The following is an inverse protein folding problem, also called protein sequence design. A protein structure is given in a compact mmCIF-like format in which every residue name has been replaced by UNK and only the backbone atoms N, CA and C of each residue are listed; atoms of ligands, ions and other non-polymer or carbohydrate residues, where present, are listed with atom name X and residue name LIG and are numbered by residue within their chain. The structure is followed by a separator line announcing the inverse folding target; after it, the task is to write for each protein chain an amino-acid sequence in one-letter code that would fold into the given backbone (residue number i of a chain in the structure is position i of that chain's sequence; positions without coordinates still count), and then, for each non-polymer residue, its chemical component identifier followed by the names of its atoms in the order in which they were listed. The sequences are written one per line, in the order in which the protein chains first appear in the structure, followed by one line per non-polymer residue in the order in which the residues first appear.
data_IF_886955243879
#
_entry.id   IF_886955243879
#
_cell.length_a   1.000
_cell.length_b   1.000
_cell.length_c   1.000
_cell.angle_alpha   90.00
_cell.angle_beta   90.00
_cell.angle_gamma   90.00
#
_symmetry.space_group_name_H-M   'P 1'
#
loop_
_entity.id
_entity.type
_entity.pdbx_description
1 polymer ?
#
# COMPACT_ATOMS: atom_id res chain seq x y z
N UNK A 1 -4.85 6.91 -3.36
CA UNK A 1 -3.84 7.63 -1.84
C UNK A 1 -2.30 7.21 -2.62
N UNK A 2 -1.43 7.51 -2.31
CA UNK A 2 -0.16 7.51 -2.61
C UNK A 2 0.22 7.17 -0.66
N UNK A 3 0.39 6.19 0.05
CA UNK A 3 1.05 6.32 0.89
C UNK A 3 1.98 5.35 0.90
N UNK A 4 3.41 5.92 0.02
CA UNK A 4 4.26 5.53 -0.51
C UNK A 4 4.87 6.15 0.97
N UNK A 5 5.45 4.75 2.15
CA UNK A 5 6.76 5.16 2.97
C UNK A 5 7.59 5.54 2.35
N UNK A 6 7.54 7.27 2.57
CA UNK A 6 8.79 7.91 2.05
C UNK A 6 10.18 7.46 3.12
N UNK A 7 9.39 7.91 4.77
CA UNK A 7 10.09 6.83 5.78
C UNK A 7 10.64 5.27 5.35
N UNK A 8 10.65 4.47 4.23
CA UNK A 8 10.89 3.29 3.77
C UNK A 8 11.97 3.65 3.02
N UNK A 9 11.61 4.65 1.71
CA UNK A 9 12.57 5.03 1.06
C UNK A 9 13.80 5.45 1.58
N UNK A 10 13.59 6.82 2.86
CA UNK A 10 14.51 7.35 3.27
C UNK A 10 15.87 5.87 4.10
N UNK A 11 14.94 5.08 4.94
CA UNK A 11 15.91 4.15 5.91
C UNK A 11 16.44 2.76 4.27
N UNK A 12 15.65 2.35 2.94
CA UNK A 12 16.48 2.18 2.24
C UNK A 12 17.68 2.65 1.74
N UNK A 13 17.63 4.14 1.30
CA UNK A 13 18.57 4.98 0.76
C UNK A 13 20.03 4.59 1.82
N UNK A 14 19.30 4.41 2.78
CA UNK A 14 20.75 4.32 4.41
C UNK A 14 21.32 2.77 4.65
N UNK A 15 20.67 1.90 4.28
CA UNK A 15 21.09 0.87 4.55
C UNK A 15 20.92 -0.23 3.36
N UNK A 16 21.83 -0.86 2.57
CA UNK A 16 22.74 -2.19 2.14
C UNK A 16 21.46 -2.85 1.53
N UNK A 17 22.29 -2.59 0.08
CA UNK A 17 22.71 -4.18 0.12
C UNK A 17 22.28 -5.89 -0.20
N UNK A 18 21.50 -5.84 -1.12
CA UNK A 18 20.87 -7.31 -1.99
C UNK A 18 19.63 -7.27 -0.99
N UNK A 19 18.36 -8.22 -1.92
CA UNK A 19 18.42 -9.27 -2.78
C UNK A 19 17.18 -9.45 -4.23
N UNK A 20 17.38 -10.25 -5.48
CA UNK A 20 16.53 -9.99 -5.90
C UNK A 20 15.33 -11.40 -5.91
N UNK A 21 14.37 -10.99 -6.22
CA UNK A 21 13.96 -11.60 -7.84
C UNK A 21 12.90 -12.70 -7.35
N UNK A 22 11.54 -13.48 -7.78
CA UNK A 22 10.76 -13.17 -9.34
C UNK A 22 9.42 -14.06 -9.07
N UNK A 23 8.37 -12.90 -9.81
CA UNK A 23 7.17 -13.36 -9.97
C UNK A 23 6.25 -14.34 -11.21
N UNK A 24 5.71 -15.11 -11.06
CA UNK A 24 4.79 -15.19 -11.97
C UNK A 24 3.62 -15.48 -11.70
N UNK A 25 2.20 -15.24 -12.95
CA UNK A 25 1.33 -15.62 -12.94
C UNK A 25 0.53 -16.80 -14.20
N UNK A 26 -0.59 -17.20 -13.13
CA UNK A 26 -1.43 -18.21 -13.58
C UNK A 26 -2.90 -18.56 -12.72
N UNK A 27 -3.49 -18.17 -12.70
CA UNK A 27 -5.35 -18.39 -11.77
C UNK A 27 -6.10 -18.28 -12.67
N UNK A 28 -6.37 -19.00 -13.85
CA UNK A 28 -7.80 -18.70 -14.59
C UNK A 28 -8.32 -19.74 -14.98
N UNK A 29 -8.52 -20.95 -14.25
CA UNK A 29 -8.62 -22.77 -15.03
C UNK A 29 -9.37 -23.23 -13.73
N UNK A 30 -9.25 -23.01 -12.00
CA UNK A 30 -9.29 -24.25 -11.45
C UNK A 30 -10.27 -24.47 -10.38
N UNK A 31 -12.07 -23.50 -10.60
CA UNK A 31 -13.10 -23.83 -9.84
C UNK A 31 -14.01 -23.99 -11.22
N UNK A 32 -14.56 -25.28 -11.12
CA UNK A 32 -15.48 -25.73 -11.79
C UNK A 32 -16.07 -26.14 -10.71
N UNK A 33 -17.37 -25.40 -10.49
CA UNK A 33 -18.33 -25.51 -9.87
C UNK A 33 -19.77 -25.64 -10.87
N UNK A 34 -20.59 -26.58 -10.94
CA UNK A 34 -21.66 -26.96 -11.51
C UNK A 34 -22.53 -26.65 -10.10
N UNK A 35 -23.88 -25.65 -9.78
CA UNK A 35 -24.42 -26.05 -8.81
C UNK A 35 -25.79 -25.27 -9.78
N UNK A 36 -27.08 -25.87 -9.08
CA UNK A 36 -28.35 -24.94 -9.41
C UNK A 36 -28.48 -23.51 -8.31
N UNK A 37 -29.31 -23.04 -9.32
CA UNK A 37 -29.22 -21.39 -8.86
C UNK A 37 -29.72 -20.40 -7.11
N UNK A 38 -30.53 -21.79 -6.95
CA UNK A 38 -30.92 -21.53 -5.57
C UNK A 38 -29.84 -22.03 -3.99
N UNK A 39 -28.75 -22.74 -4.83
CA UNK A 39 -27.97 -23.11 -3.49
C UNK A 39 -26.39 -22.55 -3.95
N UNK A 40 -26.30 -21.79 -5.07
CA UNK A 40 -25.25 -20.97 -5.44
C UNK A 40 -24.87 -20.04 -4.91
N UNK A 41 -26.38 -19.15 -4.41
CA UNK A 41 -26.43 -18.19 -3.68
C UNK A 41 -26.21 -17.96 -2.11
N UNK A 42 -26.43 -19.25 -1.52
CA UNK A 42 -25.88 -19.78 0.12
C UNK A 42 -24.95 -20.07 -0.42
N UNK A 43 -24.29 -20.99 -1.14
CA UNK A 43 -22.33 -21.42 -1.19
C UNK A 43 -21.63 -20.29 -1.58
N UNK A 44 -21.72 -19.21 -2.20
CA UNK A 44 -21.49 -18.23 -2.72
C UNK A 44 -20.79 -17.02 -1.26
N UNK A 45 -22.07 -17.00 -0.71
CA UNK A 45 -21.79 -16.54 0.91
C UNK A 45 -21.30 -17.12 1.92
N UNK A 46 -21.54 -18.24 2.01
CA UNK A 46 -20.63 -19.23 2.86
C UNK A 46 -19.24 -19.04 2.47
N UNK A 47 -18.67 -19.19 1.58
CA UNK A 47 -17.23 -19.01 0.25
C UNK A 47 -16.66 -18.00 0.50
N UNK A 48 -17.88 -16.67 0.51
CA UNK A 48 -17.53 -15.12 0.82
C UNK A 48 -16.62 -14.90 2.27
N UNK A 49 -17.92 -15.40 3.19
CA UNK A 49 -17.43 -15.32 4.54
C UNK A 49 -16.30 -15.90 5.01
N UNK A 50 -15.70 -17.46 4.57
CA UNK A 50 -14.40 -18.14 4.51
C UNK A 50 -13.75 -17.23 4.26
N UNK A 51 -13.62 -16.83 3.25
CA UNK A 51 -12.46 -16.15 2.42
C UNK A 51 -12.06 -14.87 2.95
N UNK A 52 -13.11 -14.13 3.83
CA UNK A 52 -12.65 -12.90 3.98
C UNK A 52 -11.81 -13.23 5.92
N UNK A 53 -12.55 -14.24 6.31
CA UNK A 53 -11.87 -14.53 7.62
C UNK A 53 -10.33 -15.09 7.41
N UNK A 54 -9.98 -16.32 6.54
CA UNK A 54 -9.16 -16.23 5.85
C UNK A 54 -7.80 -15.41 5.61
N UNK A 55 -8.44 -14.21 4.70
CA UNK A 55 -7.97 -13.25 4.68
C UNK A 55 -7.15 -12.26 5.57
N UNK A 56 -8.21 -11.99 6.61
CA UNK A 56 -8.04 -11.23 7.61
C UNK A 56 -6.95 -11.92 8.53
N UNK A 57 -6.91 -13.48 8.77
CA UNK A 57 -6.08 -13.86 9.77
C UNK A 57 -4.33 -13.86 9.19
N UNK A 58 -4.42 -14.08 7.88
CA UNK A 58 -3.45 -13.86 7.37
C UNK A 58 -2.38 -12.33 7.08
N UNK A 59 -3.50 -11.12 7.10
CA UNK A 59 -3.24 -10.04 6.89
C UNK A 59 -2.34 -9.74 8.37
N UNK A 60 -2.43 -10.11 9.47
CA UNK A 60 -2.17 -9.83 10.72
C UNK A 60 -0.26 -10.68 11.20
N UNK A 61 -0.50 -11.57 10.39
CA UNK A 61 1.30 -11.91 10.49
C UNK A 61 2.08 -12.12 9.75
N UNK A 62 2.35 -11.12 9.24
CA UNK A 62 3.28 -10.28 8.29
C UNK A 62 3.78 -9.15 9.32
N UNK A 63 2.98 -8.50 9.94
CA UNK A 63 3.27 -7.13 11.00
C UNK A 63 4.02 -8.03 11.98
N UNK A 64 3.00 -8.88 12.33
CA UNK A 64 3.91 -9.83 13.90
C UNK A 64 5.32 -10.36 13.85
N UNK A 65 5.60 -10.90 12.27
CA UNK A 65 6.77 -11.37 12.14
C UNK A 65 7.89 -10.56 11.96
N UNK A 66 7.53 -9.58 11.35
CA UNK A 66 8.34 -7.95 11.10
C UNK A 66 8.39 -7.61 12.71
N UNK A 67 7.78 -7.20 13.66
CA UNK A 67 7.92 -7.02 15.13
C UNK A 67 8.98 -7.83 15.88
N UNK A 68 8.71 -9.39 15.58
CA UNK A 68 9.71 -10.74 16.79
C UNK A 68 10.76 -9.99 15.43
N UNK A 69 11.02 -10.35 14.40
CA UNK A 69 12.26 -10.02 13.71
C UNK A 69 12.77 -8.70 14.23
N UNK A 70 12.80 -8.05 14.45
CA UNK A 70 13.34 -6.46 15.00
C UNK A 70 13.85 -6.26 15.87
N UNK A 71 13.57 -7.78 17.06
CA UNK A 71 13.99 -8.04 18.09
C UNK A 71 15.47 -8.90 17.87
N UNK A 72 15.17 -10.11 17.51
CA UNK A 72 15.84 -11.59 17.44
C UNK A 72 16.66 -11.04 16.31
N UNK A 73 16.98 -10.56 15.43
CA UNK A 73 17.90 -10.34 14.30
C UNK A 73 18.77 -9.15 14.21
N UNK A 74 19.66 -9.65 14.14
CA UNK A 74 20.77 -8.54 14.15
C UNK A 74 20.71 -7.55 13.28
N UNK A 75 21.12 -6.14 13.42
CA UNK A 75 20.76 -5.27 11.61
C UNK A 75 21.80 -5.84 10.76
N UNK A 76 23.22 -6.22 11.32
CA UNK A 76 23.72 -6.70 10.17
C UNK A 76 23.79 -7.42 9.29
N UNK A 77 22.43 -8.56 10.13
CA UNK A 77 22.34 -9.85 9.45
C UNK A 77 21.03 -10.07 9.40
N UNK A 78 20.33 -8.82 9.34
CA UNK A 78 19.30 -8.63 9.22
C UNK A 78 17.92 -9.39 8.34
N UNK A 79 18.48 -8.76 7.20
CA UNK A 79 17.98 -9.29 5.79
C UNK A 79 18.35 -10.78 5.25
N UNK A 80 19.64 -11.06 5.94
CA UNK A 80 19.81 -13.02 5.62
C UNK A 80 18.70 -13.63 6.28
N UNK A 81 18.24 -13.28 7.46
CA UNK A 81 17.44 -14.74 8.43
C UNK A 81 16.35 -13.93 7.80
N UNK A 82 15.70 -12.54 7.81
CA UNK A 82 14.32 -12.53 7.11
C UNK A 82 14.20 -13.17 5.61
N UNK A 83 15.05 -13.22 5.25
CA UNK A 83 15.43 -13.96 3.72
C UNK A 83 14.66 -14.84 4.06
N UNK A 84 15.42 -15.52 4.82
CA UNK A 84 15.65 -17.33 5.08
C UNK A 84 13.97 -17.26 5.58
N UNK A 85 14.02 -16.88 6.31
CA UNK A 85 12.11 -16.61 7.24
C UNK A 85 11.30 -17.11 6.17
N UNK A 86 11.31 -15.95 5.04
CA UNK A 86 10.28 -15.64 3.82
C UNK A 86 10.93 -16.88 2.96
N UNK A 87 11.67 -17.10 2.55
CA UNK A 87 11.90 -18.52 1.16
C UNK A 87 11.33 -19.58 2.13
N UNK A 88 11.22 -19.94 3.50
CA UNK A 88 10.14 -21.18 4.15
C UNK A 88 8.63 -21.19 3.25
N UNK A 89 8.05 -19.74 3.17
CA UNK A 89 6.29 -20.04 2.78
C UNK A 89 6.78 -20.32 1.67
N UNK A 90 7.16 -19.89 0.73
CA UNK A 90 7.76 -20.68 -0.80
C UNK A 90 7.93 -22.30 -0.77
N UNK A 91 8.68 -22.75 -0.36
CA UNK A 91 8.57 -24.04 0.39
C UNK A 91 7.48 -24.49 0.66
N UNK A 92 7.12 -23.84 1.99
CA UNK A 92 5.54 -24.38 2.10
C UNK A 92 4.60 -24.89 0.92
N UNK A 93 4.45 -23.84 0.33
CA UNK A 93 3.44 -23.93 -0.99
C UNK A 93 3.94 -25.46 -1.87
N UNK A 94 5.32 -25.18 -2.00
CA UNK A 94 6.42 -26.82 -3.09
C UNK A 94 5.17 -27.48 -2.24
N UNK A 95 5.14 -28.10 -1.07
CA UNK A 95 4.86 -28.99 -0.73
C UNK A 95 3.09 -29.60 -0.13
N UNK A 96 3.10 -28.11 0.02
CA UNK A 96 1.42 -28.33 0.70
C UNK A 96 0.62 -28.43 -0.78
N UNK A 97 0.77 -28.00 -1.78
CA UNK A 97 -0.16 -28.21 -3.40
C UNK A 97 -0.46 -29.22 -3.57
N UNK A 98 0.87 -30.04 -3.47
CA UNK A 98 0.89 -31.68 -4.38
C UNK A 98 0.27 -32.52 -3.12
N UNK A 99 0.27 -32.32 -2.04
CA UNK A 99 0.00 -33.29 -1.03
C UNK A 99 -1.38 -33.02 -0.62
N UNK A 100 -1.98 -31.39 -1.22
CA UNK A 100 -3.71 -31.26 -0.96
C UNK A 100 -4.22 -31.97 -2.18
N UNK A 101 -3.28 -31.90 -3.54
CA UNK A 101 -3.73 -32.28 -4.80
C UNK A 101 -4.20 -33.94 -4.35
N UNK A 102 -2.86 -35.02 -3.88
CA UNK A 102 -3.08 -35.99 -3.66
C UNK A 102 -4.18 -36.19 -2.50
N UNK A 103 -4.27 -36.06 -1.54
CA UNK A 103 -5.45 -35.73 -0.22
C UNK A 103 -6.58 -35.69 -1.23
N UNK A 104 -7.31 -34.96 -2.03
CA UNK A 104 -8.09 -34.52 -2.93
C UNK A 104 -8.33 -36.09 -3.80
N UNK A 105 -7.56 -36.35 -4.32
CA UNK A 105 -7.68 -37.89 -5.05
C UNK A 105 -7.79 -38.94 -4.01
N UNK A 106 -6.54 -39.43 -3.23
CA UNK A 106 -6.93 -40.17 -2.52
C UNK A 106 -7.25 -40.36 -0.55
N UNK A 107 -8.25 -38.98 -0.55
CA UNK A 107 -8.22 -38.65 1.03
C UNK A 107 -9.64 -39.82 1.05
N UNK A 108 -9.84 -39.77 2.32
CA UNK A 108 -10.81 -40.29 3.17
C UNK A 108 -12.39 -39.40 2.62
N UNK A 109 -13.28 -40.06 2.72
CA UNK A 109 -14.67 -39.31 2.71
C UNK A 109 -15.07 -38.69 1.23
N UNK A 110 -14.88 -38.77 -0.03
CA UNK A 110 -14.38 -38.01 -1.09
C UNK A 110 -13.99 -36.96 -1.51
N UNK A 111 -12.89 -37.26 -0.45
CA UNK A 111 -10.79 -36.19 -0.61
C UNK A 111 -11.20 -35.17 -0.18
N UNK A 112 -12.08 -33.86 -0.92
CA UNK A 112 -11.81 -32.64 -0.61
C UNK A 112 -12.09 -32.50 1.32
N UNK A 113 -12.95 -33.48 2.22
CA UNK A 113 -12.91 -32.88 3.50
C UNK A 113 -11.16 -33.03 4.51
N UNK A 114 -11.11 -33.90 3.38
CA UNK A 114 -9.13 -34.99 4.40
C UNK A 114 -8.48 -33.65 3.92
N UNK A 115 -8.21 -32.89 3.05
CA UNK A 115 -7.17 -31.29 3.16
C UNK A 115 -7.34 -30.73 4.34
N UNK A 116 -8.64 -30.51 4.83
CA UNK A 116 -8.76 -29.60 5.88
C UNK A 116 -8.15 -29.86 7.41
N UNK A 117 -8.89 -31.27 7.49
CA UNK A 117 -8.34 -31.90 8.66
C UNK A 117 -6.97 -32.10 8.59
N UNK A 118 -6.36 -32.56 7.66
CA UNK A 118 -5.44 -32.85 7.56
C UNK A 118 -4.20 -31.63 7.74
N UNK A 119 -4.22 -30.32 7.21
CA UNK A 119 -3.89 -29.36 7.01
C UNK A 119 -3.93 -28.53 8.33
N UNK A 120 -5.44 -28.67 9.03
CA UNK A 120 -6.07 -28.28 10.50
C UNK A 120 -4.85 -29.32 11.36
N UNK A 121 -4.83 -30.66 11.34
CA UNK A 121 -3.95 -31.10 12.77
C UNK A 121 -2.38 -30.70 12.58
N UNK A 122 -1.91 -30.61 11.28
CA UNK A 122 -0.40 -30.13 11.35
C UNK A 122 -0.35 -28.69 11.52
N UNK A 123 -1.04 -27.76 11.67
CA UNK A 123 -1.38 -26.23 12.01
C UNK A 123 -1.35 -26.20 13.35
N UNK A 124 -2.68 -26.83 13.52
CA UNK A 124 -2.24 -26.52 15.19
C UNK A 124 -1.59 -27.37 16.17
N UNK A 125 -0.57 -28.75 15.80
CA UNK A 125 0.85 -29.06 16.15
C UNK A 125 1.67 -27.92 16.29
N UNK A 126 1.71 -27.78 14.70
CA UNK A 126 2.88 -26.54 14.81
C UNK A 126 2.54 -24.94 15.44
N UNK A 127 1.55 -24.99 15.52
CA UNK A 127 1.18 -23.72 16.86
C UNK A 127 1.33 -23.93 17.98
N UNK A 128 1.07 -25.32 18.76
CA UNK A 128 2.11 -25.43 19.95
C UNK A 128 3.36 -25.96 20.04
N UNK A 129 4.05 -26.26 18.77
CA UNK A 129 5.38 -26.03 19.18
C UNK A 129 5.83 -24.50 19.07
N UNK A 130 5.46 -24.04 18.49
CA UNK A 130 5.65 -22.72 18.23
C UNK A 130 5.83 -22.00 19.36
N UNK A 131 4.51 -22.08 20.36
CA UNK A 131 4.00 -21.89 21.52
C UNK A 131 5.37 -22.30 22.88
N UNK A 132 5.77 -23.04 22.41
CA UNK A 132 6.91 -23.86 23.21
C UNK A 132 8.21 -22.95 23.05
N UNK A 133 8.52 -23.15 21.44
CA UNK A 133 9.64 -23.31 21.53
C UNK A 133 10.05 -21.11 21.02
N UNK A 134 9.33 -20.22 20.37
CA UNK A 134 9.23 -19.17 20.47
C UNK A 134 8.98 -17.90 21.81
N UNK A 135 9.85 -17.24 21.55
CA UNK A 135 9.23 -16.20 23.13
C UNK A 135 9.57 -14.77 22.27
N UNK A 136 9.08 -13.52 23.23
CA UNK A 136 8.53 -12.60 22.56
C UNK A 136 9.66 -11.69 22.51
N UNK A 137 10.59 -12.09 23.52
CA UNK A 137 11.85 -11.56 23.49
C UNK A 137 13.30 -12.17 24.17
N UNK A 138 14.57 -11.87 23.53
CA UNK A 138 15.39 -13.03 23.96
C UNK A 138 15.68 -12.84 25.24
N UNK A 139 15.06 -12.19 26.07
CA UNK A 139 15.52 -12.11 27.95
C UNK A 139 14.52 -12.79 28.23
N UNK A 140 13.49 -13.23 27.88
CA UNK A 140 12.24 -14.27 28.82
C UNK A 140 12.95 -15.91 28.00
N UNK A 141 13.84 -15.50 26.94
CA UNK A 141 14.12 -17.05 26.33
C UNK A 141 14.74 -18.18 27.39
N UNK A 142 14.73 -18.86 28.04
CA UNK A 142 15.74 -19.86 28.94
C UNK A 142 17.10 -20.81 28.25
N UNK A 143 16.94 -20.64 26.77
CA UNK A 143 18.04 -21.16 26.53
C UNK A 143 18.60 -20.75 25.12
N UNK A 144 19.01 -19.15 25.51
CA UNK A 144 19.59 -18.11 24.86
C UNK A 144 21.36 -18.15 25.26
N UNK A 145 22.54 -18.21 24.96
CA UNK A 145 23.53 -17.77 25.25
C UNK A 145 23.76 -16.79 25.62
N UNK A 146 24.70 -16.34 27.18
CA UNK A 146 24.84 -15.28 27.93
C UNK A 146 25.53 -14.06 26.71
N UNK A 147 26.40 -14.53 25.25
CA UNK A 147 27.25 -13.86 24.75
C UNK A 147 26.72 -13.19 23.94
N UNK A 148 25.50 -14.06 23.10
CA UNK A 148 24.93 -13.99 22.03
C UNK A 148 23.13 -12.82 22.52
N UNK A 149 23.43 -13.29 23.89
CA UNK A 149 22.11 -11.65 24.73
C UNK A 149 22.49 -10.33 25.03
N UNK A 150 24.01 -10.36 25.06
CA UNK A 150 24.68 -9.15 25.38
C UNK A 150 24.70 -8.08 23.78
N UNK A 151 25.16 -9.95 23.21
CA UNK A 151 25.39 -9.29 21.53
C UNK A 151 24.16 -8.28 20.43
N UNK A 152 23.00 -8.83 21.03
CA UNK A 152 21.93 -8.80 20.32
C UNK A 152 21.31 -6.93 21.15
N UNK A 153 21.87 -6.88 22.80
CA UNK A 153 21.28 -6.11 22.91
C UNK A 153 22.12 -4.44 23.00
N UNK A 154 23.36 -4.70 22.41
CA UNK A 154 23.91 -3.80 22.29
C UNK A 154 23.88 -2.66 21.20
N UNK A 155 23.27 -4.41 19.74
CA UNK A 155 22.63 -3.71 18.68
C UNK A 155 21.76 -2.27 18.78
N UNK A 156 20.76 -3.15 20.03
CA UNK A 156 19.16 -2.72 19.50
C UNK A 156 19.31 -1.35 20.51
N UNK A 157 20.00 -1.59 21.34
CA UNK A 157 20.50 0.33 21.65
C UNK A 157 20.76 1.33 21.41
N UNK A 158 21.74 0.67 20.18
CA UNK A 158 22.61 1.74 19.07
C UNK A 158 21.46 2.05 17.81
N UNK A 159 20.65 1.26 17.79
CA UNK A 159 19.43 1.66 16.74
C UNK A 159 18.10 2.19 17.62
N UNK A 160 18.23 2.08 18.49
CA UNK A 160 17.04 3.02 18.99
C UNK A 160 17.40 4.52 19.89
N UNK A 161 18.55 4.83 19.74
CA UNK A 161 19.35 5.91 19.94
C UNK A 161 19.10 6.38 18.40
N UNK A 162 19.63 5.76 17.23
CA UNK A 162 19.28 6.46 15.84
C UNK A 162 17.79 6.87 15.49
N UNK A 163 16.77 5.80 15.98
CA UNK A 163 15.65 6.00 15.35
C UNK A 163 14.98 6.77 16.03
N UNK A 164 15.30 7.21 17.78
CA UNK A 164 14.96 8.55 18.33
C UNK A 164 15.08 9.79 17.04
N UNK A 165 15.85 9.90 17.08
CA UNK A 165 16.40 11.14 15.85
C UNK A 165 15.77 11.16 14.66
N UNK A 166 15.15 9.86 14.50
CA UNK A 166 15.04 9.81 12.94
C UNK A 166 13.48 9.74 12.73
N UNK A 167 12.92 9.49 13.96
CA UNK A 167 11.22 8.73 13.90
C UNK A 167 10.54 10.80 13.95
N UNK A 168 11.58 11.64 14.79
CA UNK A 168 10.97 12.60 14.41
C UNK A 168 11.30 13.71 13.33
N UNK A 169 12.31 13.68 12.69
CA UNK A 169 12.34 13.56 11.17
C UNK A 169 11.44 13.10 9.86
N UNK A 170 10.78 11.83 10.50
CA UNK A 170 10.09 10.75 9.82
C UNK A 170 8.92 11.60 9.92
N UNK A 171 8.26 12.29 10.71
CA UNK A 171 7.39 12.61 10.69
C UNK A 171 6.73 13.90 10.53
N UNK A 172 7.52 14.60 10.06
CA UNK A 172 7.54 16.19 9.35
C UNK A 172 6.87 16.12 8.24
N UNK A 173 7.38 15.61 7.27
CA UNK A 173 6.24 15.38 5.84
C UNK A 173 4.88 15.28 5.92
N UNK A 174 4.52 14.47 7.22
CA UNK A 174 3.00 14.37 7.22
C UNK A 174 2.34 15.57 8.13
N UNK A 175 3.08 16.12 9.11
CA UNK A 175 2.61 17.36 9.55
C UNK A 175 2.91 18.20 8.56
N UNK A 176 3.37 18.79 7.55
CA UNK A 176 3.73 19.86 6.80
C UNK A 176 2.59 19.60 5.02
N UNK A 177 3.04 17.86 5.02
CA UNK A 177 1.00 17.59 4.54
C UNK A 177 -0.06 18.24 5.44
N UNK A 178 -0.26 18.03 6.13
CA UNK A 178 -1.59 18.09 6.58
C UNK A 178 -1.61 19.84 6.88
N UNK A 179 -0.94 20.53 7.44
CA UNK A 179 -0.90 22.40 7.52
C UNK A 179 -1.04 22.54 5.64
N UNK A 180 -0.64 22.13 4.66
CA UNK A 180 -0.97 22.33 3.52
C UNK A 180 -1.64 22.21 2.85
N UNK A 181 -2.40 21.04 3.23
CA UNK A 181 -3.41 20.62 2.56
C UNK A 181 -4.69 21.37 3.20
N UNK A 182 -5.02 21.88 4.06
CA UNK A 182 -5.72 22.85 5.18
C UNK A 182 -5.79 24.43 4.67
N UNK A 183 -4.66 24.67 4.38
CA UNK A 183 -4.13 25.98 3.77
C UNK A 183 -4.36 26.17 2.15
N UNK A 184 -3.96 25.05 1.82
CA UNK A 184 -5.05 25.39 0.00
C UNK A 184 -6.34 24.92 0.04
N UNK A 185 -7.12 24.60 1.00
CA UNK A 185 -8.22 24.32 0.99
C UNK A 185 -9.05 25.83 1.28
N UNK A 186 -8.39 26.40 2.29
CA UNK A 186 -8.92 27.81 2.59
C UNK A 186 -8.86 28.92 1.47
N UNK A 187 -7.49 28.35 0.65
CA UNK A 187 -6.96 29.03 -0.12
C UNK A 187 -7.50 29.58 -1.38
N UNK A 188 -8.26 28.20 -1.74
CA UNK A 188 -8.78 27.86 -2.60
C UNK A 188 -10.45 28.25 -2.42
N UNK A 189 -11.27 28.07 -1.30
CA UNK A 189 -12.59 28.87 -1.20
C UNK A 189 -12.29 30.33 -1.10
N UNK A 190 -11.25 30.86 -0.80
CA UNK A 190 -10.71 32.82 -0.84
C UNK A 190 -11.08 33.03 -1.64
N UNK A 191 -10.01 32.35 -3.25
CA UNK A 191 -10.07 32.61 -4.50
C UNK A 191 -11.53 32.14 -5.28
N UNK A 192 -12.08 31.54 -4.90
CA UNK A 192 -13.73 31.60 -5.75
C UNK A 192 -14.27 32.72 -4.73
N UNK A 193 -14.38 32.37 -3.43
CA UNK A 193 -15.57 33.73 -3.10
C UNK A 193 -14.76 34.77 -3.64
N UNK A 194 -13.85 35.44 -3.68
CA UNK A 194 -13.19 36.51 -4.55
C UNK A 194 -13.98 36.77 -5.99
N UNK A 195 -14.36 35.71 -7.04
CA UNK A 195 -14.23 35.35 -7.77
C UNK A 195 -13.48 35.73 -9.23
N UNK A 196 -12.18 35.22 -8.02
CA UNK A 196 -10.39 35.93 -9.01
C UNK A 196 -10.89 34.45 -10.25
N UNK A 197 -11.23 33.08 -9.67
CA UNK A 197 -10.69 31.74 -10.48
C UNK A 197 -12.43 31.39 -10.43
N UNK A 198 -12.47 30.17 -11.52
CA UNK A 198 -13.49 29.57 -11.62
C UNK A 198 -13.35 28.11 -11.21
N UNK A 199 -14.27 27.41 -10.64
CA UNK A 199 -13.84 25.89 -9.68
C UNK A 199 -12.55 24.97 -10.74
N UNK A 200 -13.04 25.02 -12.30
CA UNK A 200 -12.00 24.63 -12.65
C UNK A 200 -10.59 25.27 -13.02
N UNK A 201 -10.75 26.38 -13.06
CA UNK A 201 -9.24 26.85 -12.93
C UNK A 201 -8.47 26.60 -11.58
N UNK A 202 -9.01 27.01 -10.05
CA UNK A 202 -8.47 26.61 -8.98
C UNK A 202 -8.24 25.08 -9.34
N UNK A 203 -9.12 24.02 -9.53
CA UNK A 203 -8.34 22.76 -9.67
C UNK A 203 -7.21 22.50 -10.64
N UNK A 204 -7.10 23.02 -11.64
CA UNK A 204 -6.31 22.65 -12.28
C UNK A 204 -5.12 23.62 -11.75
N UNK A 205 -5.10 24.75 -10.93
CA UNK A 205 -3.46 25.56 -10.76
C UNK A 205 -3.49 24.51 -9.42
N UNK A 206 -4.08 24.31 -8.44
CA UNK A 206 -3.73 23.75 -7.42
C UNK A 206 -3.05 22.30 -7.50
N UNK A 207 -3.57 21.56 -8.23
CA UNK A 207 -3.50 20.09 -9.45
C UNK A 207 -2.08 20.33 -9.72
N UNK A 208 -1.98 21.45 -10.33
CA UNK A 208 -0.30 21.29 -11.03
C UNK A 208 0.75 22.14 -10.06
N UNK A 209 0.61 23.08 -9.61
CA UNK A 209 1.58 23.61 -8.42
C UNK A 209 1.99 22.17 -7.28
N UNK A 210 0.58 21.16 -6.97
CA UNK A 210 1.30 19.94 -6.25
C UNK A 210 1.42 18.94 -7.20
N UNK A 211 1.94 19.31 -8.27
CA UNK A 211 2.62 17.77 -9.17
C UNK A 211 4.25 18.14 -9.78
N UNK A 212 4.05 19.92 -9.70
CA UNK A 212 5.40 20.34 -10.76
C UNK A 212 6.32 20.38 -9.38
N UNK A 213 6.34 21.21 -8.31
CA UNK A 213 6.75 21.40 -7.27
C UNK A 213 7.41 19.94 -6.61
N UNK A 214 6.67 19.44 -6.33
CA UNK A 214 7.36 17.80 -6.06
C UNK A 214 8.48 17.47 -6.93
N UNK A 215 8.18 17.52 -8.17
CA UNK A 215 8.87 17.00 -9.53
C UNK A 215 9.72 18.00 -9.23
N UNK A 216 10.81 18.98 -9.09
CA UNK A 216 11.68 20.03 -9.18
C UNK A 216 12.22 19.51 -7.94
N UNK A 217 12.02 18.97 -6.48
CA UNK A 217 12.49 18.86 -5.39
C UNK A 217 12.76 17.40 -5.35
N UNK A 218 12.25 16.49 -5.89
CA UNK A 218 12.97 14.88 -5.74
C UNK A 218 13.92 15.12 -7.15
N UNK A 219 14.13 15.81 -8.13
CA UNK A 219 15.22 15.73 -8.66
C UNK A 219 16.05 16.71 -8.05
N UNK A 220 15.94 17.58 -7.38
CA UNK A 220 17.18 18.33 -6.60
C UNK A 220 17.73 17.39 -5.67
N UNK A 221 17.08 16.52 -5.08
CA UNK A 221 17.20 15.52 -4.24
C UNK A 221 18.48 14.75 -4.77
N UNK A 222 18.43 14.21 -5.95
CA UNK A 222 19.54 13.63 -7.06
C UNK A 222 20.55 14.05 -7.23
N UNK A 223 21.09 15.37 -6.87
CA UNK A 223 22.20 15.99 -7.08
C UNK A 223 22.74 16.07 -5.43
N UNK A 224 21.84 15.69 -4.16
CA UNK A 224 22.98 15.92 -3.15
C UNK A 224 23.83 14.89 -2.58
N UNK A 225 24.71 15.11 -2.20
CA UNK A 225 25.78 13.68 -1.59
C UNK A 225 25.25 13.48 -0.42
N UNK A 226 26.12 12.23 0.19
CA UNK A 226 25.88 11.65 1.43
C UNK A 226 26.52 12.63 2.47
N UNK A 227 27.37 13.39 2.60
CA UNK A 227 27.72 14.76 3.48
C UNK A 227 26.48 15.68 3.81
N UNK A 228 25.36 16.34 2.96
CA UNK A 228 24.11 16.61 2.66
C UNK A 228 23.13 16.14 3.35
N UNK A 229 22.91 14.93 4.09
CA UNK A 229 21.41 13.67 4.18
C UNK A 229 20.43 15.07 4.80
N UNK A 230 20.94 16.22 5.66
CA UNK A 230 20.12 16.59 6.39
C UNK A 230 18.82 17.83 5.27
N UNK A 231 19.93 18.27 4.09
CA UNK A 231 19.38 18.71 3.33
C UNK A 231 18.68 18.25 2.31
N UNK A 232 18.84 16.65 1.58
CA UNK A 232 18.21 15.88 1.25
C UNK A 232 16.51 15.53 1.96
N UNK A 233 16.68 15.39 2.70
CA UNK A 233 15.21 15.42 4.17
C UNK A 233 14.54 16.56 4.11
N UNK A 234 15.09 17.50 3.97
CA UNK A 234 14.13 19.01 3.81
C UNK A 234 13.51 19.19 2.50
N UNK A 235 14.91 18.47 1.71
CA UNK A 235 13.67 18.60 0.45
C UNK A 235 12.79 17.92 -0.09
N UNK A 236 12.71 16.47 0.21
CA UNK A 236 12.28 15.37 0.18
C UNK A 236 10.53 16.23 1.33
N UNK A 237 10.78 16.39 2.15
CA UNK A 237 9.80 17.07 3.12
C UNK A 237 9.29 18.09 2.48
N UNK A 238 9.91 19.12 1.44
CA UNK A 238 9.17 20.25 0.94
C UNK A 238 8.72 19.45 -0.33
N UNK A 239 8.86 18.83 -0.81
CA UNK A 239 8.27 17.75 -2.07
C UNK A 239 6.84 17.40 -1.52
N UNK A 240 7.07 16.01 -0.47
CA UNK A 240 5.64 15.93 0.11
C UNK A 240 4.45 16.81 1.01
N UNK A 241 5.37 17.41 1.69
CA UNK A 241 4.59 18.78 1.63
C UNK A 241 3.40 19.86 0.65
N UNK A 242 4.33 20.56 -0.27
CA UNK A 242 3.95 20.68 -1.27
C UNK A 242 2.16 19.73 -2.64
N UNK A 243 2.72 18.30 -2.02
CA UNK A 243 1.75 17.69 -2.19
C UNK A 243 0.45 17.66 -1.72
N UNK A 244 0.58 18.25 -0.56
CA UNK A 244 -0.92 18.42 0.29
C UNK A 244 -1.71 19.77 -0.07
N UNK A 245 -1.33 20.52 -1.13
CA UNK A 245 -2.37 21.50 -2.54
C UNK A 245 -3.47 20.14 -3.36
N UNK A 246 -2.63 19.27 -3.83
CA UNK A 246 -3.26 18.11 -4.42
C UNK A 246 -4.75 18.06 -4.01
N UNK A 247 -4.48 17.25 -2.48
CA UNK A 247 -5.17 16.88 -1.50
C UNK A 247 -6.28 17.94 -1.46
N UNK A 248 -6.19 18.80 -0.78
CA UNK A 248 -6.90 20.47 -0.34
C UNK A 248 -7.94 20.74 -1.22
N UNK A 249 -7.12 21.31 -2.40
CA UNK A 249 -8.01 21.66 -3.36
C UNK A 249 -7.51 21.25 -4.76
N UNK A 250 -6.86 20.14 -4.71
CA UNK A 250 -6.88 19.38 -6.85
C UNK A 250 -7.87 18.25 -7.03
N UNK A 251 -7.39 17.53 -7.31
CA UNK A 251 -8.13 16.14 -8.08
C UNK A 251 -9.12 15.72 -6.95
N UNK A 252 -8.50 15.77 -5.51
CA UNK A 252 -9.57 14.74 -4.19
C UNK A 252 -10.84 15.06 -3.85
N UNK A 253 -10.72 16.39 -4.85
CA UNK A 253 -12.49 17.12 -4.29
C UNK A 253 -12.81 17.01 -5.65
N UNK A 254 -12.51 16.89 -6.84
CA UNK A 254 -12.48 16.86 -7.91
C UNK A 254 -14.09 16.04 -8.35
N UNK A 255 -13.55 14.98 -7.65
CA UNK A 255 -14.77 13.61 -8.35
C UNK A 255 -16.11 13.93 -7.44
N UNK A 256 -16.06 14.76 -6.20
CA UNK A 256 -17.51 15.74 -5.79
C UNK A 256 -18.05 16.66 -6.66
N UNK A 257 -16.82 17.62 -7.50
CA UNK A 257 -17.43 18.69 -8.39
C UNK A 257 -18.04 17.87 -9.98
N UNK A 258 -17.44 16.98 -10.35
CA UNK A 258 -18.00 16.44 -11.64
C UNK A 258 -19.24 15.84 -11.34
N UNK A 259 -19.65 14.84 -10.05
CA UNK A 259 -20.52 14.21 -10.36
C UNK A 259 -21.07 13.54 -8.72
N UNK A 260 -21.50 14.86 -7.59
CA UNK A 260 -21.88 14.36 -6.39
C UNK A 260 -22.65 13.37 -6.22
N UNK A 261 -23.33 12.54 -7.42
CA UNK A 261 -24.03 11.22 -6.73
C UNK A 261 -23.49 10.03 -6.70
N UNK A 262 -22.46 9.95 -7.69
CA UNK A 262 -21.37 9.03 -8.28
C UNK A 262 -20.15 9.25 -7.54
N UNK A 263 -19.78 10.47 -6.80
CA UNK A 263 -18.68 10.68 -6.13
C UNK A 263 -17.79 9.28 -5.64
N UNK A 264 -18.31 8.76 -4.61
CA UNK A 264 -17.59 7.88 -4.09
C UNK A 264 -17.37 6.54 -4.96
N UNK A 265 -18.32 6.54 -6.16
CA UNK A 265 -17.76 5.28 -7.37
C UNK A 265 -16.85 5.80 -7.86
N UNK A 266 -16.64 7.08 -8.43
CA UNK A 266 -15.55 7.71 -9.17
C UNK A 266 -14.24 7.21 -8.58
N UNK A 267 -14.33 8.13 -7.27
CA UNK A 267 -12.95 8.03 -6.19
C UNK A 267 -12.93 6.76 -5.99
N UNK A 268 -13.55 5.63 -6.01
CA UNK A 268 -13.12 4.38 -5.94
C UNK A 268 -12.52 3.54 -6.79
N UNK A 269 -13.42 4.22 -8.19
CA UNK A 269 -11.97 3.42 -9.52
C UNK A 269 -10.92 4.19 -9.63
N UNK A 270 -10.63 5.44 -9.21
CA UNK A 270 -9.56 6.00 -9.41
C UNK A 270 -8.46 5.85 -8.11
N UNK A 271 -8.68 5.43 -7.14
CA UNK A 271 -8.03 5.13 -6.14
C UNK A 271 -7.58 3.70 -6.43
N UNK A 272 -8.52 2.70 -7.01
CA UNK A 272 -7.69 1.61 -7.58
C UNK A 272 -6.58 1.76 -8.52
N UNK A 273 -6.58 2.27 -9.57
CA UNK A 273 -5.53 2.72 -10.27
C UNK A 273 -4.45 3.81 -10.15
N UNK A 274 -4.95 4.31 -8.95
CA UNK A 274 -3.55 5.02 -8.33
C UNK A 274 -2.97 4.24 -7.19
N UNK A 275 -3.61 2.95 -6.83
CA UNK A 275 -2.66 2.08 -5.58
C UNK A 275 -1.88 1.17 -6.80
N UNK A 276 -1.81 0.80 -8.13
CA UNK A 276 -1.52 -0.44 -8.52
C UNK A 276 0.56 0.19 -9.17
N UNK A 277 0.66 1.54 -9.42
CA UNK A 277 1.86 2.04 -9.43
C UNK A 277 2.59 1.46 -7.83
N UNK A 278 1.91 1.39 -6.43
CA UNK A 278 2.68 1.38 -5.62
C UNK A 278 3.25 -0.60 -5.22
N UNK A 279 2.79 -1.14 -6.37
CA UNK A 279 2.53 -2.32 -6.52
C UNK A 279 3.64 -2.92 -7.15
N UNK A 280 4.08 -2.14 -7.94
CA UNK A 280 5.63 -2.50 -9.28
C UNK A 280 6.56 -1.55 -8.76
N UNK A 281 6.24 -0.47 -7.85
CA UNK A 281 7.88 0.65 -7.82
C UNK A 281 8.44 -0.13 -7.24
N UNK A 282 8.34 -0.90 -6.43
CA UNK A 282 9.66 -1.89 -5.04
C UNK A 282 10.63 -2.61 -6.20
N UNK A 283 9.52 -3.53 -6.81
CA UNK A 283 10.26 -4.26 -8.22
C UNK A 283 11.00 -2.89 -9.21
N UNK A 284 10.44 -2.25 -9.14
CA UNK A 284 10.66 -1.28 -10.78
C UNK A 284 12.36 -0.42 -10.26
N UNK A 285 11.89 0.06 -8.78
CA UNK A 285 13.14 0.46 -7.94
C UNK A 285 14.25 -0.54 -7.84
N UNK A 286 14.22 -2.09 -7.56
CA UNK A 286 15.64 -2.88 -6.72
C UNK A 286 15.87 -3.16 -8.63
N UNK A 287 15.34 -3.27 -9.62
CA UNK A 287 15.95 -3.67 -10.82
C UNK A 287 16.52 -2.32 -11.48
N UNK A 288 16.07 -1.03 -11.26
CA UNK A 288 16.54 0.07 -12.14
C UNK A 288 17.96 0.62 -10.87
N UNK A 289 17.95 0.20 -9.74
CA UNK A 289 19.41 0.12 -8.40
C UNK A 289 20.17 -0.71 -7.93
N UNK A 290 20.41 -1.77 -9.26
CA UNK A 290 21.36 -2.63 -8.83
C UNK A 290 23.07 -2.99 -8.53
N UNK A 291 23.47 -1.64 -9.05
CA UNK A 291 24.47 -1.29 -8.40
C UNK A 291 24.37 -0.30 -7.40
N UNK A 292 23.66 0.55 -7.24
CA UNK A 292 23.51 1.08 -5.76
C UNK A 292 23.96 2.60 -5.99
N UNK A 293 24.27 2.67 -7.13
CA UNK A 293 25.01 3.87 -7.93
C UNK A 293 24.55 4.89 -7.65
N UNK A 294 24.83 5.97 -7.80
CA UNK A 294 24.29 7.49 -7.35
C UNK A 294 24.02 8.24 -8.77
N UNK A 295 24.10 7.18 -10.15
CA UNK A 295 23.74 7.90 -11.17
C UNK A 295 22.07 7.22 -11.87
N UNK A 296 22.28 5.21 -11.49
CA UNK A 296 20.83 5.15 -11.24
C UNK A 296 20.23 5.77 -10.41
N UNK A 297 19.99 6.08 -9.18
CA UNK A 297 18.87 6.84 -8.23
C UNK A 297 18.65 7.94 -8.59
N UNK A 298 19.90 9.00 -9.36
CA UNK A 298 19.46 10.24 -10.60
C UNK A 298 18.47 9.65 -10.94
N UNK A 299 18.44 8.25 -11.92
CA UNK A 299 17.60 7.88 -13.24
C UNK A 299 15.96 7.57 -12.43
N UNK A 300 16.12 7.03 -11.19
CA UNK A 300 14.65 6.80 -11.46
C UNK A 300 14.27 8.15 -10.33
N UNK A 301 14.87 9.67 -10.21
CA UNK A 301 14.45 10.40 -9.53
C UNK A 301 13.73 11.28 -10.95
N UNK A 302 14.48 11.21 -12.15
CA UNK A 302 13.83 12.25 -13.64
C UNK A 302 13.09 11.23 -13.98
N UNK A 303 12.61 9.77 -13.93
CA UNK A 303 11.33 9.00 -13.92
C UNK A 303 10.40 9.64 -13.24
N UNK A 304 10.21 9.44 -11.84
CA UNK A 304 9.71 9.86 -10.86
C UNK A 304 9.16 11.38 -11.49
N UNK A 305 10.16 12.17 -11.76
CA UNK A 305 9.61 13.51 -12.38
C UNK A 305 8.62 13.78 -13.11
N UNK A 306 9.07 13.09 -14.34
CA UNK A 306 8.59 12.90 -15.29
C UNK A 306 7.49 11.84 -15.78
N UNK A 307 6.97 11.21 -15.04
CA UNK A 307 5.55 11.12 -14.12
C UNK A 307 4.95 12.11 -13.48
N UNK A 308 5.29 12.72 -12.54
CA UNK A 308 4.56 13.78 -11.77
C UNK A 308 4.00 15.26 -13.19
N UNK A 309 5.09 15.54 -14.41
CA UNK A 309 4.49 16.34 -14.93
C UNK A 309 3.90 16.11 -15.80
N UNK A 310 3.67 14.63 -16.63
CA UNK A 310 2.94 13.66 -17.54
C UNK A 310 1.75 13.71 -16.51
N UNK A 311 1.34 13.26 -15.49
CA UNK A 311 0.57 13.44 -14.61
C UNK A 311 -0.36 15.01 -14.88
N UNK A 312 0.23 15.67 -14.23
CA UNK A 312 -0.23 17.48 -14.55
C UNK A 312 -0.47 17.68 -15.84
N UNK A 313 0.32 17.10 -16.68
CA UNK A 313 -0.35 17.67 -18.52
C UNK A 313 -1.21 17.42 -18.74
N UNK A 314 -2.11 15.79 -18.38
CA UNK A 314 -3.05 14.97 -18.19
C UNK A 314 -4.28 15.66 -17.39
N UNK A 315 -3.72 16.62 -16.69
CA UNK A 315 -5.26 16.95 -15.46
C UNK A 315 -5.12 18.26 -16.41
N UNK A 316 -4.57 18.85 -16.70
CA UNK A 316 -4.76 20.31 -17.62
C UNK A 316 -5.18 20.26 -18.61
N UNK A 317 -5.20 19.00 -19.63
CA UNK A 317 -6.06 18.91 -20.87
C UNK A 317 -7.45 18.51 -20.40
N UNK A 318 -7.17 17.52 -19.83
CA UNK A 318 -8.83 16.76 -19.72
C UNK A 318 -9.33 17.07 -18.60
N UNK A 319 -9.35 18.12 -17.40
CA UNK A 319 -9.37 17.95 -16.18
C UNK A 319 -10.33 19.28 -16.52
N UNK A 320 -11.58 18.29 -15.79
CA UNK A 320 -12.60 19.63 -16.00
C UNK A 320 -13.24 19.16 -14.29
N UNK A 321 -13.65 20.57 -13.98
CA UNK A 321 -14.37 20.73 -12.45
C UNK A 321 -15.77 21.84 -12.45
N UNK A 322 -16.53 20.77 -13.83
CA UNK A 322 -18.16 21.54 -14.18
C UNK A 322 -19.07 20.00 -13.58
N UNK A 323 -20.13 20.42 -13.14
CA UNK A 323 -20.36 19.49 -13.24
C UNK A 323 -21.32 18.58 -14.39
N UNK A 324 -21.25 17.70 -14.38
CA UNK A 324 -21.62 16.61 -15.93
C UNK A 324 -22.78 16.41 -15.80
N UNK A 325 -23.27 16.26 -17.45
CA UNK A 325 -24.95 16.04 -17.98
C UNK A 325 -25.50 15.00 -17.24
N UNK A 326 -24.75 13.66 -17.30
CA UNK A 326 -25.22 12.72 -16.92
C UNK A 326 -25.35 12.27 -15.90
N UNK A 327 -25.02 13.07 -14.71
CA UNK A 327 -25.23 13.43 -13.05
C UNK A 327 -26.97 13.51 -13.01
N UNK A 328 -27.57 12.70 -11.69
CA UNK A 328 -28.70 12.95 -12.53
C UNK A 328 -29.14 14.15 -11.01
N UNK A 329 -30.44 15.28 -12.17
CA UNK A 329 -31.00 16.38 -11.38
C UNK A 329 -31.47 15.69 -9.93
N UNK A 330 -32.05 16.13 -9.16
CA UNK A 330 -32.97 15.86 -7.53
C UNK A 330 -34.25 15.51 -8.34
N UNK A 331 -34.92 16.45 -9.24
CA UNK A 331 -36.13 16.41 -9.92
C UNK A 331 -36.05 14.93 -10.55
N UNK A 332 -35.00 14.46 -11.69
CA UNK A 332 -34.78 13.37 -11.96
C UNK A 332 -35.19 12.42 -11.30
N UNK A 333 -34.41 11.94 -10.30
CA UNK A 333 -34.64 10.69 -9.07
C UNK A 333 -35.75 10.71 -8.63
N UNK A 334 -36.43 11.64 -8.13
CA UNK A 334 -37.71 11.66 -7.82
C UNK A 334 -39.08 11.09 -8.80
N UNK A 335 -39.16 11.51 -10.18
CA UNK A 335 -39.38 11.14 -11.61
C UNK A 335 -39.66 9.62 -11.72
N UNK A 336 -38.06 8.98 -11.55
CA UNK A 336 -37.55 7.74 -11.71
C UNK A 336 -37.86 6.96 -10.53
N UNK A 337 -37.79 7.66 -9.54
CA UNK A 337 -38.54 6.86 -8.25
C UNK A 337 -40.22 6.40 -8.24
N UNK A 338 -41.03 7.61 -8.86
CA UNK A 338 -42.56 7.46 -8.96
C UNK A 338 -42.37 6.33 -9.93
N UNK A 339 -42.17 6.99 -11.30
CA UNK A 339 -41.96 5.88 -12.40
C UNK A 339 -41.77 4.07 -11.93
N UNK A 340 -40.53 4.09 -10.58
CA UNK A 340 -40.63 2.69 -10.89
C UNK A 340 -41.19 2.44 -9.77
N UNK A 341 -41.96 3.07 -8.79
CA UNK A 341 -42.74 2.74 -8.09
C UNK A 341 -44.35 2.13 -8.51
N UNK A 342 -44.56 3.47 -9.37
CA UNK A 342 -45.85 3.01 -10.53
C UNK A 342 -45.92 2.14 -11.13
N UNK A 343 -45.05 1.25 -11.62
CA UNK A 343 -44.38 0.14 -13.19
C UNK A 343 -44.27 -0.88 -11.27
N UNK A 344 -43.95 -1.10 -10.27
CA UNK A 344 -44.11 -2.12 -8.89
C UNK A 344 -45.32 -2.49 -8.54
N UNK A 345 -45.85 -1.31 -8.52
CA UNK A 345 -47.60 -1.20 -8.37
C UNK A 345 -48.44 -1.80 -9.26
N UNK A 346 -48.32 -1.87 -10.96
CA UNK A 346 -48.87 -2.29 -12.18
C UNK A 346 -48.28 -4.01 -12.22
N UNK A 347 -47.73 -4.07 -11.73
CA UNK A 347 -47.28 -5.98 -11.58
C UNK A 347 -47.81 -6.83 -10.18
#
# INVERSE_FOLDING_TARGET
MMRVNVSVAIVCMVNQTEVNGYTDNNVNSTFGFKGNGSNIESESTCSLRDNVIQSGSEGVVYPAQQSLFAKWNPPMERSRLASLGYAGAHIGYVIAFPIAALLCEYGFEGGWPSVFYVCGIVGTCWFLLWMYFVYDSPHHHPRISEAERKFLRAQLEEIHFSHKKNGFLSALPYVGLSVMTNASGHMADYLRRRRLLTTNQVRKVFNTVGSILPAIFVIGTGYLGCEKSVYAVVLLTMGVTTMGCQYGSGFLINSIDIAPNFAGIIFGISNTFATLPGFFSPYAIGELTQNKSREEWQTVFFITSAMYLAGAAVFIIFGSGYRQDWDPNESTKDIDLSNSIEQANNL
#
